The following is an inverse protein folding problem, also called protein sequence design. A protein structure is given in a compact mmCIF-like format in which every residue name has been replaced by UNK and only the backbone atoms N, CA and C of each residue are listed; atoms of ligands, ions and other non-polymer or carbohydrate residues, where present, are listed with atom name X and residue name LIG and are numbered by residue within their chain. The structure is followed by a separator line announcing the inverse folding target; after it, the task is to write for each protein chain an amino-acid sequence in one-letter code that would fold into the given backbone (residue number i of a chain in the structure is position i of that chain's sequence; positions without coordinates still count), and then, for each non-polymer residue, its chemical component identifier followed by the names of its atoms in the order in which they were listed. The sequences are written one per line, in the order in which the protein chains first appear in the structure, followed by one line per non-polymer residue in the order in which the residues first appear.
data_IF_757368878645
#
_entry.id   IF_757368878645
#
_cell.length_a   1.000
_cell.length_b   1.000
_cell.length_c   1.000
_cell.angle_alpha   90.00
_cell.angle_beta   90.00
_cell.angle_gamma   90.00
#
_symmetry.space_group_name_H-M   'P 1'
#
loop_
_entity.id
_entity.type
_entity.pdbx_description
1 polymer ?
#
# COMPACT_ATOMS: atom_id res chain seq x y z
N UNK A 1 43.91 -14.76 2.68
CA UNK A 1 43.57 -14.37 1.40
C UNK A 1 42.15 -13.84 1.28
N UNK A 2 42.56 -13.12 -0.16
CA UNK A 2 41.86 -11.36 -0.22
C UNK A 2 40.31 -11.01 0.34
N UNK A 3 39.82 -9.87 0.88
CA UNK A 3 38.73 -9.42 0.85
C UNK A 3 38.34 -8.95 -0.55
N UNK A 4 37.19 -8.81 -0.96
CA UNK A 4 36.33 -7.16 -0.57
C UNK A 4 35.14 -7.42 0.06
N UNK A 5 35.04 -6.52 1.06
CA UNK A 5 32.98 -6.12 1.51
C UNK A 5 32.98 -5.33 -0.17
N UNK A 6 31.83 -6.06 -0.93
CA UNK A 6 31.13 -5.74 -1.90
C UNK A 6 30.17 -5.42 -1.28
N UNK A 7 30.19 -3.65 -1.39
CA UNK A 7 28.89 -2.96 -1.24
C UNK A 7 27.50 -3.33 -1.78
N UNK A 8 26.70 -3.72 -1.91
CA UNK A 8 25.44 -4.21 -3.03
C UNK A 8 25.05 -2.38 -2.94
N UNK A 9 25.13 -2.16 -4.23
CA UNK A 9 23.87 -0.98 -4.92
C UNK A 9 22.69 -1.45 -4.68
N UNK A 10 22.02 -0.80 -3.56
CA UNK A 10 20.60 -1.42 -3.55
C UNK A 10 20.04 0.04 -4.08
N UNK A 11 19.21 -0.42 -5.52
CA UNK A 11 18.65 0.97 -6.06
C UNK A 11 17.32 1.40 -4.99
N UNK A 12 17.36 2.77 -4.66
CA UNK A 12 16.47 2.65 -3.99
C UNK A 12 15.23 2.94 -4.53
N UNK A 13 13.68 2.23 -4.52
CA UNK A 13 12.83 2.02 -5.28
C UNK A 13 12.49 3.62 -5.00
N UNK A 14 12.40 4.37 -5.89
CA UNK A 14 11.39 5.51 -6.10
C UNK A 14 9.76 4.85 -5.25
N UNK A 15 9.23 4.64 -4.45
CA UNK A 15 8.28 3.81 -4.03
C UNK A 15 7.64 4.79 -3.09
N UNK A 16 6.43 5.13 -2.54
CA UNK A 16 6.13 6.17 -1.42
C UNK A 16 5.23 4.88 -1.17
N UNK A 17 5.01 4.18 0.08
CA UNK A 17 3.92 3.43 0.97
C UNK A 17 2.94 4.09 1.64
N UNK A 18 1.86 3.97 1.30
CA UNK A 18 0.61 4.40 2.35
C UNK A 18 0.15 2.81 3.02
N UNK A 19 0.51 2.68 4.27
CA UNK A 19 0.89 1.71 5.32
C UNK A 19 -0.54 1.63 6.02
N UNK A 20 -1.75 0.57 5.49
CA UNK A 20 -2.26 0.02 6.57
C UNK A 20 -2.66 -0.67 7.57
N UNK A 21 -2.23 -0.27 9.02
CA UNK A 21 -2.20 -1.27 9.99
C UNK A 21 -3.43 -1.33 10.77
N UNK A 22 -4.84 -1.54 10.24
CA UNK A 22 -6.18 -1.76 10.91
C UNK A 22 -6.25 -2.85 10.94
N UNK A 23 -7.38 -3.40 11.90
CA UNK A 23 -8.05 -4.87 12.03
C UNK A 23 -9.01 -4.89 10.79
N UNK A 24 -8.73 -4.39 9.79
CA UNK A 24 -10.02 -4.17 8.89
C UNK A 24 -10.89 -5.38 8.67
N UNK A 25 -9.98 -6.34 8.54
CA UNK A 25 -11.00 -8.20 8.59
C UNK A 25 -11.47 -8.73 9.66
N UNK A 26 -11.52 -8.03 10.78
CA UNK A 26 -12.57 -8.22 12.21
C UNK A 26 -13.84 -7.32 11.80
N UNK A 27 -13.72 -6.02 11.25
CA UNK A 27 -14.94 -5.36 11.44
C UNK A 27 -16.08 -6.13 10.10
N UNK A 28 -17.32 -5.72 10.75
CA UNK A 28 -18.70 -6.28 9.85
C UNK A 28 -18.27 -5.77 8.20
N UNK A 29 -19.21 -6.31 7.55
CA UNK A 29 -19.03 -6.58 6.03
C UNK A 29 -19.48 -4.78 5.27
N UNK A 30 -20.47 -3.90 6.52
CA UNK A 30 -20.83 -2.95 5.73
C UNK A 30 -20.06 -2.03 6.42
N UNK A 31 -19.36 -1.94 7.46
CA UNK A 31 -18.30 -1.33 8.09
C UNK A 31 -16.82 -0.97 7.20
N UNK A 32 -16.54 -2.76 6.57
CA UNK A 32 -15.54 -2.94 5.76
C UNK A 32 -15.77 -1.74 4.07
N UNK A 33 -17.19 -1.66 3.83
CA UNK A 33 -17.08 -1.32 2.50
C UNK A 33 -17.30 0.37 3.25
N UNK A 34 -17.39 0.28 4.40
CA UNK A 34 -18.05 2.30 4.48
C UNK A 34 -16.15 2.62 4.64
N UNK A 35 -15.32 1.75 5.64
CA UNK A 35 -14.35 2.03 5.68
C UNK A 35 -13.43 2.97 4.33
N UNK A 36 -13.46 1.70 3.54
CA UNK A 36 -12.81 1.55 2.27
C UNK A 36 -13.09 2.65 1.24
N UNK A 37 -15.07 3.42 1.15
CA UNK A 37 -14.83 4.28 0.63
C UNK A 37 -14.55 5.49 1.19
N UNK A 38 -15.00 5.89 2.72
CA UNK A 38 -14.22 7.08 3.32
C UNK A 38 -12.33 7.28 3.37
N UNK A 39 -12.08 6.04 3.18
CA UNK A 39 -10.45 6.42 2.95
C UNK A 39 -9.72 6.74 1.31
N UNK A 40 -10.91 6.26 0.42
CA UNK A 40 -9.97 6.10 -1.04
C UNK A 40 -10.04 7.29 -2.00
N UNK A 41 -10.53 8.44 -1.10
CA UNK A 41 -10.47 9.76 -1.94
C UNK A 41 -8.87 10.60 -0.81
N UNK A 42 -8.33 9.94 0.13
CA UNK A 42 -7.25 10.15 0.36
C UNK A 42 -5.83 9.43 -0.24
N UNK A 43 -6.27 8.48 0.16
CA UNK A 43 -4.88 7.38 -1.26
C UNK A 43 -5.09 7.72 -2.38
N UNK A 44 -6.44 7.98 -2.83
CA UNK A 44 -6.02 8.86 -4.11
C UNK A 44 -5.34 10.05 -4.67
N UNK A 45 -5.45 11.01 -3.43
CA UNK A 45 -4.88 12.33 -3.38
C UNK A 45 -3.38 12.54 -2.98
N UNK A 46 -3.25 10.98 -2.22
CA UNK A 46 -1.57 10.79 -2.10
C UNK A 46 -0.91 10.10 -3.29
N UNK A 47 -1.55 9.32 -3.77
CA UNK A 47 -0.92 8.56 -5.25
C UNK A 47 -0.49 9.65 -6.30
N UNK A 48 -1.81 10.76 -6.61
CA UNK A 48 -1.44 11.81 -7.61
C UNK A 48 -0.33 12.51 -7.27
N UNK A 49 -0.13 12.89 -5.90
CA UNK A 49 1.24 13.49 -5.03
C UNK A 49 2.28 12.76 -5.65
N UNK A 50 2.55 12.02 -4.57
CA UNK A 50 3.32 10.74 -5.06
C UNK A 50 4.22 10.69 -6.92
N UNK A 51 2.67 10.68 -7.55
CA UNK A 51 3.27 10.31 -8.92
C UNK A 51 3.83 11.54 -9.62
N UNK A 52 3.23 13.24 -9.14
CA UNK A 52 3.47 14.17 -9.68
C UNK A 52 4.58 14.19 -9.16
N UNK A 53 5.36 13.91 -7.78
CA UNK A 53 7.08 14.11 -7.54
C UNK A 53 7.57 12.43 -8.12
N UNK A 54 7.36 11.99 -8.97
CA UNK A 54 7.91 10.81 -9.57
C UNK A 54 8.54 9.69 -8.76
N UNK A 55 7.27 9.42 -7.97
CA UNK A 55 7.34 8.43 -7.04
C UNK A 55 6.45 7.54 -7.65
N UNK A 56 6.52 6.28 -7.36
CA UNK A 56 5.46 5.31 -7.37
C UNK A 56 4.56 5.21 -6.35
N UNK A 57 3.90 4.64 -6.03
CA UNK A 57 2.32 4.18 -5.02
C UNK A 57 2.18 3.13 -4.58
N UNK A 58 2.32 2.53 -3.67
CA UNK A 58 1.97 0.86 -3.25
C UNK A 58 1.22 1.28 -1.97
N UNK A 59 -0.01 0.93 -2.21
CA UNK A 59 -0.77 0.75 -0.64
C UNK A 59 -0.41 -0.73 0.12
N UNK A 60 0.17 -0.32 1.27
CA UNK A 60 0.19 -2.30 1.85
C UNK A 60 -1.33 -1.94 2.88
N UNK A 61 -1.53 -3.25 3.17
CA UNK A 61 -3.06 -3.76 3.90
C UNK A 61 -2.63 -5.17 4.46
N UNK A 62 -2.80 -4.84 5.58
CA UNK A 62 -2.51 -6.16 7.04
C UNK A 62 -3.55 -7.64 5.89
N UNK A 63 -4.80 -7.03 5.33
CA UNK A 63 -5.82 -8.08 4.87
C UNK A 63 -6.02 -8.21 3.48
N UNK A 64 -6.27 -9.38 2.97
CA UNK A 64 -6.84 -9.73 1.83
C UNK A 64 -8.48 -9.42 1.81
N UNK A 65 -9.13 -9.02 2.84
CA UNK A 65 -10.51 -8.20 2.61
C UNK A 65 -10.01 -6.73 2.49
N UNK A 66 -9.05 -6.01 2.73
CA UNK A 66 -8.72 -4.81 2.70
C UNK A 66 -8.51 -4.65 1.56
N UNK A 67 -7.40 -5.53 0.83
CA UNK A 67 -7.12 -5.40 -0.67
C UNK A 67 -8.54 -5.37 -1.41
N UNK A 68 -9.57 -6.57 -1.67
CA UNK A 68 -10.67 -6.76 -2.45
C UNK A 68 -11.22 -5.87 -2.06
N UNK A 69 -11.43 -4.83 -1.07
CA UNK A 69 -12.51 -3.62 -0.93
C UNK A 69 -11.97 -2.31 -1.35
N UNK A 70 -10.80 -2.32 -1.64
CA UNK A 70 -10.21 -1.24 -2.12
C UNK A 70 -9.71 -1.29 -3.79
N UNK A 71 -9.46 -2.61 -4.15
CA UNK A 71 -9.71 -2.96 -5.66
C UNK A 71 -10.93 -2.49 -6.45
N UNK A 72 -11.95 -3.26 -5.69
CA UNK A 72 -13.64 -3.43 -6.17
C UNK A 72 -13.75 -1.37 -6.69
N UNK A 73 -13.16 -0.63 -5.31
CA UNK A 73 -13.56 0.65 -5.52
C UNK A 73 -13.04 1.50 -6.74
N UNK A 74 -11.58 0.79 -6.51
CA UNK A 74 -10.52 1.56 -8.28
C UNK A 74 -9.59 -0.04 -8.60
N UNK A 75 -9.59 -0.20 -9.12
CA UNK A 75 -8.64 -0.96 -9.74
C UNK A 75 -7.27 -0.70 -9.98
N UNK A 76 -6.80 0.54 -10.28
CA UNK A 76 -6.12 1.52 -10.89
C UNK A 76 -4.87 1.37 -9.21
N UNK A 77 -5.15 0.97 -8.32
CA UNK A 77 -4.27 1.17 -7.00
C UNK A 77 -3.50 -0.60 -7.05
N UNK A 78 -1.97 0.27 -7.30
CA UNK A 78 -1.29 -0.82 -6.38
C UNK A 78 -1.49 -1.48 -5.04
N UNK A 79 -2.22 -2.27 -4.74
CA UNK A 79 -2.31 -2.97 -3.55
C UNK A 79 -1.89 -4.14 -2.77
N UNK A 80 -0.79 -4.20 -1.81
CA UNK A 80 -0.39 -5.42 -1.43
C UNK A 80 -0.93 -5.66 0.11
N UNK A 81 -0.92 -6.92 -0.17
CA UNK A 81 -0.87 -7.94 1.31
C UNK A 81 0.50 -8.03 1.80
N UNK A 82 0.73 -7.59 3.16
CA UNK A 82 2.03 -7.85 3.60
C UNK A 82 1.79 -8.35 4.65
N UNK A 83 2.76 -9.31 4.94
CA UNK A 83 3.03 -10.47 5.47
C UNK A 83 3.73 -9.96 6.71
N UNK A 84 2.92 -8.78 7.94
CA UNK A 84 3.78 -8.35 8.66
C UNK A 84 3.15 -8.90 10.32
N UNK A 85 3.92 -9.68 11.50
CA UNK A 85 3.07 -10.32 12.21
C UNK A 85 2.06 -9.53 13.52
#
# INVERSE_FOLDING_TARGET
MQNPCVGVLVFATHTLWEVKTDDFDIQSLRSQRFFAKVKLPEIQREKRLAEACGYNFVVGVRSAAHKAALLELDRSLNVVVMDWC
#
